data_IF_407915831973
#
_entry.id   IF_407915831973
#
_cell.length_a   1.000
_cell.length_b   1.000
_cell.length_c   1.000
_cell.angle_alpha   90.00
_cell.angle_beta   90.00
_cell.angle_gamma   90.00
#
_symmetry.space_group_name_H-M   'P 1'
#
loop_
_entity.id
_entity.type
_entity.pdbx_description
1 polymer ?
#
# COMPACT_ATOMS: atom_id res chain seq x y z
N UNK A 1 8.21 -3.15 -26.74
CA UNK A 1 8.31 -2.57 -25.23
C UNK A 1 7.35 -3.18 -24.60
N UNK A 2 8.21 -3.47 -23.48
CA UNK A 2 7.99 -4.62 -22.42
C UNK A 2 6.94 -4.16 -21.24
N UNK A 3 5.81 -4.97 -21.78
CA UNK A 3 4.39 -4.87 -20.67
C UNK A 3 4.80 -4.86 -19.29
N UNK A 4 4.65 -4.32 -18.69
CA UNK A 4 4.96 -4.15 -17.25
C UNK A 4 4.38 -5.13 -16.62
N UNK A 5 4.48 -6.16 -16.37
CA UNK A 5 3.70 -7.29 -16.01
C UNK A 5 3.41 -7.04 -14.47
N UNK A 6 2.45 -6.34 -14.32
CA UNK A 6 1.17 -6.49 -13.37
C UNK A 6 1.09 -7.66 -12.70
N UNK A 7 1.54 -7.85 -11.44
CA UNK A 7 1.22 -8.80 -10.27
C UNK A 7 0.18 -8.85 -9.74
N UNK A 8 -1.12 -10.00 -9.34
CA UNK A 8 -1.76 -9.15 -8.28
C UNK A 8 -1.93 -10.29 -7.15
N UNK A 9 -1.93 -9.64 -6.25
CA UNK A 9 -2.18 -10.00 -5.09
C UNK A 9 -3.45 -9.44 -4.08
N UNK A 10 -3.73 -10.60 -2.93
CA UNK A 10 -4.76 -9.93 -2.23
C UNK A 10 -4.14 -10.04 -1.04
N UNK A 11 -4.85 -9.35 -0.07
CA UNK A 11 -4.96 -8.80 1.17
C UNK A 11 -5.91 -8.40 2.01
N UNK A 12 -5.51 -9.56 2.98
CA UNK A 12 -7.10 -9.35 4.28
C UNK A 12 -6.54 -7.90 5.42
N UNK A 13 -7.26 -7.02 5.37
CA UNK A 13 -7.35 -6.29 6.80
C UNK A 13 -8.02 -6.11 7.50
N UNK A 14 -8.11 -5.66 8.55
CA UNK A 14 -9.31 -5.57 9.63
C UNK A 14 -9.89 -4.55 9.12
N UNK A 15 -11.60 -4.63 10.06
CA UNK A 15 -12.86 -3.55 9.76
C UNK A 15 -12.43 -2.20 9.89
N UNK A 16 -10.86 -1.88 10.64
CA UNK A 16 -10.67 -0.73 11.28
C UNK A 16 -9.72 0.24 10.59
N UNK A 17 -8.82 -1.07 10.12
CA UNK A 17 -8.44 -0.39 9.10
C UNK A 17 -8.39 -0.52 7.60
N UNK A 18 -8.89 -0.81 7.47
CA UNK A 18 -10.15 -0.91 6.34
C UNK A 18 -10.73 0.21 6.06
N UNK A 19 -11.63 0.47 7.00
CA UNK A 19 -12.73 1.60 7.10
C UNK A 19 -11.84 3.09 7.18
N UNK A 20 -10.70 3.35 7.94
CA UNK A 20 -9.56 4.07 8.16
C UNK A 20 -9.10 4.31 6.54
N UNK A 21 -8.21 3.21 5.74
CA UNK A 21 -8.26 3.32 4.46
C UNK A 21 -8.99 4.22 3.58
N UNK A 22 -10.32 3.71 3.42
CA UNK A 22 -11.28 4.46 3.27
C UNK A 22 -11.33 5.73 2.70
N UNK A 23 -11.69 6.07 4.64
CA UNK A 23 -11.63 7.71 4.54
C UNK A 23 -10.65 8.62 4.50
N UNK A 24 -9.54 7.71 4.63
CA UNK A 24 -8.51 8.76 3.68
C UNK A 24 -8.14 8.83 2.40
N UNK A 25 -9.09 7.84 1.57
CA UNK A 25 -8.96 8.16 -0.22
C UNK A 25 -10.04 8.94 -0.35
N UNK A 26 -11.20 8.77 0.45
CA UNK A 26 -12.43 10.58 0.34
C UNK A 26 -11.91 11.50 1.02
N UNK A 27 -10.97 11.73 1.86
CA UNK A 27 -11.04 12.92 2.44
C UNK A 27 -9.84 14.00 1.08
N UNK A 28 -9.41 13.35 0.19
CA UNK A 28 -8.84 13.78 -1.13
C UNK A 28 -9.84 14.26 -2.25
N UNK A 29 -9.22 15.44 -3.14
CA UNK A 29 -10.01 15.96 -3.87
C UNK A 29 -8.67 16.06 -5.30
N UNK A 30 -9.46 15.12 -6.31
CA UNK A 30 -10.44 14.48 -6.22
C UNK A 30 -10.48 13.06 -5.34
N UNK A 31 -11.06 12.59 -5.23
CA UNK A 31 -11.11 11.12 -4.03
C UNK A 31 -10.14 10.00 -5.09
N UNK A 32 -9.04 9.64 -3.77
CA UNK A 32 -8.57 8.52 -4.51
C UNK A 32 -9.04 6.80 -4.67
N UNK A 33 -8.27 6.00 -5.17
CA UNK A 33 -8.82 4.58 -5.10
C UNK A 33 -8.10 4.18 -4.10
N UNK A 34 -8.48 3.06 -3.48
CA UNK A 34 -7.46 2.36 -2.28
C UNK A 34 -7.10 1.41 -3.31
N UNK A 35 -7.18 0.89 -4.06
CA UNK A 35 -5.75 0.61 -5.22
C UNK A 35 -4.74 1.24 -5.24
N UNK A 36 -4.56 2.34 -5.49
CA UNK A 36 -3.46 3.68 -5.53
C UNK A 36 -3.25 3.92 -4.53
N UNK A 37 -3.80 4.12 -2.93
CA UNK A 37 -3.44 3.58 -1.77
C UNK A 37 -2.31 2.22 -1.42
N UNK A 38 -2.80 1.39 -1.56
CA UNK A 38 -2.07 0.55 -1.22
C UNK A 38 -0.35 0.36 -1.81
N UNK A 39 -1.12 0.69 -3.03
CA UNK A 39 0.20 0.84 -4.26
C UNK A 39 1.56 2.05 -3.95
N UNK A 40 1.02 2.99 -3.21
CA UNK A 40 1.37 3.92 -2.38
C UNK A 40 2.17 3.06 -1.32
N UNK A 41 1.51 2.84 -0.35
CA UNK A 41 1.94 2.23 0.95
C UNK A 41 3.26 1.04 0.66
N UNK A 42 3.07 0.45 -0.18
CA UNK A 42 3.66 -0.45 -0.99
C UNK A 42 5.24 0.07 -1.42
N UNK A 43 5.47 1.09 -2.23
CA UNK A 43 6.50 2.12 -2.54
C UNK A 43 6.82 3.32 -1.29
N UNK A 44 6.42 3.39 -0.87
CA UNK A 44 6.99 4.09 0.30
C UNK A 44 7.47 3.03 1.73
N UNK A 45 7.05 1.65 1.65
CA UNK A 45 7.39 0.99 2.34
C UNK A 45 9.17 0.00 1.91
N UNK A 46 8.96 -0.41 0.41
CA UNK A 46 10.11 -0.17 -0.43
C UNK A 46 11.63 0.52 -0.21
N UNK A 47 11.00 1.85 -0.54
CA UNK A 47 11.77 3.05 -0.92
C UNK A 47 12.49 3.41 1.01
N UNK A 48 11.69 3.35 1.83
CA UNK A 48 12.11 3.54 2.83
C UNK A 48 13.18 2.20 3.53
N UNK A 49 13.32 1.08 3.04
CA UNK A 49 14.31 -0.18 2.65
C UNK A 49 14.88 -0.33 1.93
N UNK A 50 15.23 0.19 1.01
CA UNK A 50 15.83 0.38 -0.39
C UNK A 50 16.97 0.20 0.06
N UNK A 51 18.10 1.08 1.59
CA UNK A 51 19.29 1.01 1.87
C UNK A 51 19.36 0.22 2.97
N UNK A 52 17.92 -0.70 3.73
CA UNK A 52 18.20 -0.77 5.19
C UNK A 52 17.54 -2.20 5.26
N UNK A 53 18.03 -3.34 5.59
CA UNK A 53 17.91 -4.67 5.76
C UNK A 53 16.59 -4.61 7.04
N UNK A 54 15.64 -4.95 6.25
CA UNK A 54 14.42 -4.77 7.35
C UNK A 54 14.63 -5.85 8.62
N UNK A 55 14.87 -5.23 9.55
CA UNK A 55 15.23 -5.92 11.00
C UNK A 55 13.33 -5.98 11.50
N UNK A 56 12.63 -7.00 11.20
CA UNK A 56 11.54 -7.81 11.87
C UNK A 56 11.94 -7.80 13.17
N UNK A 57 11.10 -7.31 14.12
CA UNK A 57 11.14 -7.88 15.75
C UNK A 57 10.59 -9.21 14.90
N UNK A 58 10.92 -10.64 15.16
CA UNK A 58 10.44 -11.53 15.30
C UNK A 58 10.67 -12.09 16.77
N UNK A 59 9.61 -11.72 17.47
CA UNK A 59 9.28 -12.33 18.56
C UNK A 59 9.98 -13.81 18.65
#
# INVERSE_FOLDING_TARGET
>A
MAKSQQKRFTVSLDQADYEALRELAEAQKPPLNLQYLVRLAVRNLLEQHAAKQLSFPLG
#
